data_IF_148987429128
#
_entry.id   IF_148987429128
#
_cell.length_a   1.000
_cell.length_b   1.000
_cell.length_c   1.000
_cell.angle_alpha   90.00
_cell.angle_beta   90.00
_cell.angle_gamma   90.00
#
_symmetry.space_group_name_H-M   'P 1'
#
loop_
_entity.id
_entity.type
_entity.pdbx_description
1 polymer ?
#
# COMPACT_ATOMS: atom_id res chain seq x y z
N UNK A 1 22.92 -9.51 -24.84
CA UNK A 1 22.24 -9.54 -24.30
C UNK A 1 21.28 -9.13 -23.87
N UNK A 2 21.26 -8.96 -23.63
CA UNK A 2 20.28 -9.60 -23.11
C UNK A 2 19.72 -8.95 -23.04
N UNK A 3 19.54 -8.92 -23.49
CA UNK A 3 18.69 -8.38 -23.43
C UNK A 3 18.26 -7.39 -22.26
N UNK A 4 19.07 -6.69 -21.90
CA UNK A 4 18.97 -5.74 -20.82
C UNK A 4 17.15 -5.11 -20.88
N UNK A 5 16.83 -4.80 -22.28
CA UNK A 5 15.51 -4.68 -22.25
C UNK A 5 14.48 -4.99 -21.60
N UNK A 6 14.43 -6.99 -21.99
CA UNK A 6 13.51 -7.32 -21.33
C UNK A 6 13.49 -7.47 -19.95
N UNK A 7 14.47 -7.03 -19.09
CA UNK A 7 14.75 -7.19 -17.84
C UNK A 7 14.62 -5.86 -16.70
N UNK A 8 14.92 -5.02 -17.96
CA UNK A 8 14.46 -3.88 -17.31
C UNK A 8 13.33 -2.68 -17.10
N UNK A 9 12.54 -3.35 -17.47
CA UNK A 9 11.16 -2.73 -17.14
C UNK A 9 10.81 -2.23 -15.41
N UNK A 10 10.68 -1.27 -15.22
CA UNK A 10 10.98 -0.53 -14.06
C UNK A 10 9.97 0.45 -14.20
N UNK A 11 8.81 0.74 -14.01
CA UNK A 11 7.65 2.18 -13.86
C UNK A 11 7.92 2.72 -13.23
N UNK A 12 9.16 2.90 -12.24
CA UNK A 12 9.21 3.83 -10.86
C UNK A 12 7.84 3.94 -10.26
N UNK A 13 8.00 5.09 -9.29
CA UNK A 13 6.42 4.87 -8.41
C UNK A 13 5.48 5.43 -9.29
N UNK A 14 4.15 4.66 -9.32
CA UNK A 14 3.42 5.23 -10.11
C UNK A 14 2.08 5.60 -8.55
N UNK A 15 1.69 7.28 -8.60
CA UNK A 15 0.94 7.85 -7.53
C UNK A 15 -0.47 6.80 -7.95
N UNK A 16 -1.31 6.22 -7.19
CA UNK A 16 -2.56 6.50 -7.40
C UNK A 16 -3.42 6.94 -6.77
N UNK A 17 -3.02 7.90 -5.34
CA UNK A 17 -3.31 8.99 -5.25
C UNK A 17 -2.38 9.44 -3.96
N UNK A 18 -2.47 11.13 -4.06
CA UNK A 18 -1.20 11.52 -3.09
C UNK A 18 -2.22 12.79 -2.51
N UNK A 19 -2.18 13.04 -1.41
CA UNK A 19 -2.55 14.28 -0.43
C UNK A 19 -1.47 14.79 0.44
N UNK A 20 -1.11 16.29 -0.18
CA UNK A 20 0.24 16.59 0.79
C UNK A 20 -0.47 18.49 0.68
N UNK A 21 -0.93 18.47 2.07
CA UNK A 21 -2.07 19.58 2.50
C UNK A 21 -1.05 19.91 3.83
N UNK A 22 -1.00 20.73 4.22
CA UNK A 22 -0.56 21.38 5.80
C UNK A 22 -0.59 20.64 6.66
N UNK A 23 -0.29 19.75 6.98
CA UNK A 23 -0.46 18.51 8.60
C UNK A 23 -0.92 17.80 7.91
N UNK A 24 -0.91 17.10 6.83
CA UNK A 24 -1.16 15.78 6.20
C UNK A 24 -0.67 15.34 5.24
N UNK A 25 -0.61 13.85 5.12
CA UNK A 25 -0.11 13.46 3.95
C UNK A 25 -0.61 11.97 3.75
N UNK A 26 -0.89 11.77 2.66
CA UNK A 26 -1.02 10.41 2.47
C UNK A 26 -0.83 10.20 0.70
N UNK A 27 0.01 8.85 0.46
CA UNK A 27 -0.12 8.33 -0.57
C UNK A 27 0.07 6.70 -0.71
N UNK A 28 -0.47 6.93 -1.49
CA UNK A 28 -0.76 5.23 -2.38
C UNK A 28 -0.20 5.28 -3.78
N UNK A 29 0.71 4.01 -3.69
CA UNK A 29 1.82 4.16 -4.89
C UNK A 29 1.72 2.64 -5.23
N UNK A 30 2.31 2.43 -6.28
CA UNK A 30 2.85 1.03 -6.79
C UNK A 30 3.94 1.11 -7.86
N UNK A 31 4.97 0.35 -7.80
CA UNK A 31 5.64 -0.01 -8.73
C UNK A 31 5.69 -1.39 -9.32
N UNK A 32 6.12 -1.20 -10.50
CA UNK A 32 6.28 -2.64 -11.25
C UNK A 32 7.39 -3.04 -11.34
N UNK A 33 9.00 -3.86 -11.46
CA UNK A 33 10.15 -3.78 -11.93
C UNK A 33 9.91 -5.62 -12.26
N UNK A 34 10.06 -5.92 -13.57
CA UNK A 34 9.80 -7.13 -13.88
C UNK A 34 8.54 -7.97 -13.83
N UNK A 35 8.98 -8.70 -13.34
CA UNK A 35 7.74 -9.15 -12.23
C UNK A 35 7.07 -9.25 -11.19
N UNK A 36 8.11 -7.97 -10.42
CA UNK A 36 7.53 -8.13 -9.02
C UNK A 36 6.66 -6.29 -9.09
N UNK A 37 5.94 -6.34 -7.96
CA UNK A 37 4.70 -5.35 -8.35
C UNK A 37 4.96 -5.03 -6.24
N UNK A 38 5.50 -3.69 -5.93
CA UNK A 38 5.48 -2.84 -4.66
C UNK A 38 4.45 -2.38 -4.88
N UNK A 39 3.40 -2.36 -3.54
CA UNK A 39 2.98 -1.67 -3.14
C UNK A 39 3.18 -0.60 -1.59
N UNK A 40 2.67 0.58 -1.84
CA UNK A 40 3.57 1.40 -0.73
C UNK A 40 1.79 2.59 -0.76
N UNK A 41 1.63 2.23 0.86
CA UNK A 41 0.97 3.33 1.38
C UNK A 41 1.82 3.94 2.47
N UNK A 42 1.39 4.89 2.51
CA UNK A 42 1.94 6.05 3.61
C UNK A 42 0.40 7.36 3.99
N UNK A 43 0.34 7.23 5.25
CA UNK A 43 -0.48 7.95 5.83
C UNK A 43 -0.07 8.73 6.76
N UNK A 44 -0.15 10.52 7.49
CA UNK A 44 -0.06 11.33 8.15
C UNK A 44 -1.01 11.85 8.06
N UNK A 45 -1.97 11.64 9.59
CA UNK A 45 -3.18 12.81 9.82
C UNK A 45 -3.83 13.07 8.75
N UNK A 46 -4.16 12.19 7.35
CA UNK A 46 -4.68 12.71 6.32
C UNK A 46 -6.31 11.74 6.85
N UNK A 47 -5.92 10.36 6.85
CA UNK A 47 -6.91 8.97 7.26
C UNK A 47 -6.60 8.58 8.59
N UNK A 48 -8.32 8.85 9.47
CA UNK A 48 -7.88 8.01 10.79
C UNK A 48 -8.77 6.04 10.49
N UNK A 49 -8.22 5.69 11.02
CA UNK A 49 -8.69 4.48 10.52
C UNK A 49 -9.19 4.18 12.41
N UNK A 50 -10.27 3.77 12.28
CA UNK A 50 -10.87 3.47 13.24
C UNK A 50 -10.58 2.40 14.56
N UNK A 51 -10.75 2.11 15.59
CA UNK A 51 -10.48 0.81 16.21
C UNK A 51 -11.18 -0.28 15.67
N UNK A 52 -10.75 -1.55 15.56
CA UNK A 52 -11.33 -2.38 15.71
C UNK A 52 -12.41 -2.27 14.00
N UNK A 53 -12.01 -1.59 13.16
CA UNK A 53 -13.10 -1.25 12.25
C UNK A 53 -11.96 -2.31 11.16
N UNK A 54 -12.53 -2.87 9.78
CA UNK A 54 -12.17 -2.46 8.71
C UNK A 54 -11.98 -1.35 7.91
N UNK A 55 -11.29 -1.57 7.05
CA UNK A 55 -11.55 0.09 6.11
C UNK A 55 -10.77 -0.17 5.22
N UNK A 56 -10.89 0.10 3.98
CA UNK A 56 -10.30 0.00 3.02
C UNK A 56 -10.26 1.50 1.93
N UNK A 57 -9.30 1.46 0.96
CA UNK A 57 -8.82 2.56 -0.03
C UNK A 57 -10.11 2.43 -1.18
N UNK A 58 -10.35 3.69 -1.60
CA UNK A 58 -11.87 3.94 -2.50
C UNK A 58 -10.54 3.21 -3.86
N UNK A 59 -9.20 3.97 -4.02
CA UNK A 59 -8.47 3.66 -4.86
C UNK A 59 -8.35 2.42 -5.37
N UNK A 60 -7.31 2.06 -6.10
CA UNK A 60 -7.10 0.75 -6.16
C UNK A 60 -5.97 0.41 -7.49
N UNK A 61 -4.67 0.16 -7.17
CA UNK A 61 -4.21 -0.12 -8.30
C UNK A 61 -4.43 -1.44 -9.89
N UNK A 62 -3.99 -0.96 -10.52
CA UNK A 62 -5.07 -1.68 -11.91
C UNK A 62 -5.04 -2.99 -11.37
N UNK A 63 -5.62 -3.21 -12.23
CA UNK A 63 -6.34 -4.84 -12.18
C UNK A 63 -5.74 -5.79 -12.34
N UNK A 64 -4.48 -5.44 -13.94
CA UNK A 64 -3.71 -6.60 -14.14
C UNK A 64 -2.76 -6.53 -13.87
N UNK A 65 -2.14 -5.99 -12.47
CA UNK A 65 -0.92 -6.10 -11.63
C UNK A 65 -1.33 -6.66 -10.32
N UNK A 66 -2.98 -6.83 -10.04
CA UNK A 66 -3.42 -7.30 -8.56
C UNK A 66 -3.40 -8.35 -8.31
N UNK A 67 -2.64 -8.68 -7.12
CA UNK A 67 -2.82 -10.09 -6.61
C UNK A 67 -4.04 -11.58 -6.89
N UNK A 68 -3.29 -12.54 -7.28
CA UNK A 68 -4.11 -13.23 -7.39
C UNK A 68 -4.75 -14.08 -6.50
N UNK A 69 -4.47 -13.79 -5.08
CA UNK A 69 -4.78 -13.88 -3.55
C UNK A 69 -4.44 -12.71 -3.07
N UNK A 70 -5.31 -12.40 -1.46
CA UNK A 70 -4.96 -11.48 -0.53
C UNK A 70 -3.69 -11.20 0.20
N UNK A 71 -2.49 -10.64 -0.36
CA UNK A 71 -1.28 -10.56 0.49
C UNK A 71 -1.28 -9.56 1.46
N UNK A 72 -0.26 -10.04 2.49
CA UNK A 72 -0.27 -9.64 3.78
C UNK A 72 0.54 -8.47 3.41
N UNK A 73 0.23 -7.24 4.39
CA UNK A 73 1.37 -6.20 4.06
C UNK A 73 2.67 -5.72 5.35
N UNK A 74 3.51 -5.77 5.02
CA UNK A 74 4.32 -4.98 6.48
C UNK A 74 3.73 -3.76 6.63
N UNK A 75 3.11 -3.78 8.09
CA UNK A 75 2.27 -2.02 8.72
C UNK A 75 3.99 -1.46 9.48
N UNK A 76 4.32 -0.63 9.86
CA UNK A 76 4.88 0.24 10.82
C UNK A 76 4.51 1.68 10.89
N UNK A 77 3.96 1.65 12.44
CA UNK A 77 3.28 2.99 13.08
C UNK A 77 4.49 3.76 13.08
N UNK A 78 4.06 5.34 12.72
CA UNK A 78 5.03 6.70 13.41
C UNK A 78 4.77 6.60 15.06
N UNK A 79 3.62 6.01 15.77
CA UNK A 79 2.95 6.38 17.20
C UNK A 79 3.20 4.89 17.88
N UNK A 80 3.10 4.41 18.91
CA UNK A 80 3.18 3.54 20.05
C UNK A 80 2.07 2.52 19.76
N UNK A 81 1.18 3.21 19.20
CA UNK A 81 -0.17 2.30 19.30
C UNK A 81 -0.82 1.76 18.08
N UNK A 82 0.41 1.01 17.36
CA UNK A 82 0.01 -0.11 15.98
C UNK A 82 0.50 -1.14 17.08
N UNK A 83 -0.62 -1.75 17.23
CA UNK A 83 -0.23 -3.60 17.91
C UNK A 83 -1.83 -4.63 17.23
N UNK A 84 -1.30 -5.52 16.81
CA UNK A 84 -1.62 -6.57 15.94
C UNK A 84 -2.67 -5.98 14.62
N UNK A 85 -1.42 -5.19 14.16
CA UNK A 85 -2.20 -4.46 12.85
C UNK A 85 -2.37 -5.60 11.65
N UNK A 86 -3.39 -5.74 10.93
CA UNK A 86 -3.55 -6.34 9.76
C UNK A 86 -3.81 -5.60 8.81
N UNK A 87 -3.61 -5.77 7.68
CA UNK A 87 -3.58 -4.96 6.87
C UNK A 87 -2.74 -6.21 5.18
N UNK A 88 -3.36 -5.89 4.27
CA UNK A 88 -3.34 -6.89 3.21
C UNK A 88 -3.40 -5.53 1.75
N UNK A 89 -2.68 -6.01 0.81
CA UNK A 89 -3.83 -5.60 -0.63
C UNK A 89 -4.33 -7.02 -1.49
N UNK A 90 -5.46 -6.40 -1.73
CA UNK A 90 -6.62 -7.35 -1.97
C UNK A 90 -6.60 -7.93 -3.77
N UNK A 91 -7.21 -8.74 -4.05
CA UNK A 91 -7.18 -9.21 -5.11
C UNK A 91 -7.75 -8.12 -5.74
N UNK A 92 -8.40 -7.42 -5.27
CA UNK A 92 -9.19 -6.26 -6.53
C UNK A 92 -8.63 -4.73 -6.62
N UNK A 93 -6.96 -4.88 -5.76
CA UNK A 93 -5.93 -3.70 -6.00
C UNK A 93 -6.15 -2.92 -5.07
N UNK A 94 -7.29 -3.10 -3.75
CA UNK A 94 -7.60 -2.00 -3.28
C UNK A 94 -6.34 -2.45 -1.73
N UNK A 95 -6.11 -1.53 -0.62
CA UNK A 95 -5.74 -1.80 0.28
C UNK A 95 -6.73 -1.75 1.71
N UNK A 96 -6.87 -3.00 2.71
CA UNK A 96 -7.16 -3.24 3.78
C UNK A 96 -6.66 -2.93 4.94
N UNK A 97 -7.09 -2.12 5.53
CA UNK A 97 -6.54 -1.84 7.15
C UNK A 97 -7.66 -2.23 8.31
N UNK A 98 -6.95 -3.29 9.00
CA UNK A 98 -7.48 -3.52 10.49
C UNK A 98 -6.48 -3.32 11.79
N UNK A 99 -6.92 -1.86 12.69
CA UNK A 99 -6.17 -1.63 13.84
C UNK A 99 -6.96 -2.42 15.04
N UNK A 100 -5.89 -2.71 16.05
CA UNK A 100 -6.84 -2.67 17.45
C UNK A 100 -7.23 -0.99 17.76
N UNK A 101 -6.08 -0.13 17.41
CA UNK A 101 -5.88 0.94 18.19
C UNK A 101 -6.63 2.24 16.94
N UNK A 102 -7.15 3.10 17.06
CA UNK A 102 -7.13 4.32 16.43
C UNK A 102 -5.93 4.74 15.48
N UNK A 103 -5.81 4.91 14.69
CA UNK A 103 -4.52 4.79 14.22
C UNK A 103 -4.55 6.12 12.95
N UNK A 104 -3.69 7.03 12.82
CA UNK A 104 -3.21 8.16 11.97
C UNK A 104 -2.45 8.45 11.37
N UNK A 105 -1.27 7.12 11.72
CA UNK A 105 0.23 7.28 11.68
C UNK A 105 0.54 6.03 10.85
N UNK A 106 0.44 5.56 9.63
CA UNK A 106 1.07 4.16 9.50
C UNK A 106 1.82 4.26 8.09
N UNK A 107 2.26 3.61 7.96
CA UNK A 107 3.27 3.18 6.41
C UNK A 107 3.01 1.22 6.11
N UNK A 108 2.88 1.42 4.94
CA UNK A 108 2.29 -0.45 4.91
C UNK A 108 2.84 -0.56 3.65
N UNK A 109 4.13 -1.67 3.62
CA UNK A 109 4.24 -1.82 2.04
C UNK A 109 4.05 -3.86 2.19
N UNK A 110 3.81 -3.77 0.54
CA UNK A 110 3.82 -5.21 0.18
C UNK A 110 4.72 -5.16 -1.38
N UNK A 111 5.07 -6.46 -1.24
CA UNK A 111 5.53 -6.86 -2.42
C UNK A 111 5.26 -8.50 -3.07
N UNK A 112 4.99 -8.68 -4.28
CA UNK A 112 4.40 -9.87 -4.89
C UNK A 112 4.80 -9.92 -6.41
N UNK A 113 4.83 -11.40 -6.66
CA UNK A 113 5.24 -11.60 -8.21
C UNK A 113 3.69 -11.40 -9.19
N UNK A 114 3.87 -11.02 -10.32
CA UNK A 114 2.33 -11.12 -11.03
C UNK A 114 2.88 -12.08 -12.22
#
# INVERSE_FOLDING_TARGET
MFGSDSVSHDTGWIKVKEIDNEGSYYIFEYRVCAKMVFVHVRNTHYWTVRANNASVTEEKIPQSIAPSIRIPMTVCGLGANISSPSCFIEKDGSVSFYFKNETSYFEAYACYTV
#
